data_IF_565921852375
#
_entry.id   IF_565921852375
#
_cell.length_a   1.000
_cell.length_b   1.000
_cell.length_c   1.000
_cell.angle_alpha   90.00
_cell.angle_beta   90.00
_cell.angle_gamma   90.00
#
_symmetry.space_group_name_H-M   'P 1'
#
loop_
_entity.id
_entity.type
_entity.pdbx_description
1 polymer ?
#
# COMPACT_ATOMS: atom_id res chain seq x y z
N UNK A 1 12.90 18.95 -58.93
CA UNK A 1 11.29 18.87 -57.50
C UNK A 1 12.19 18.22 -56.13
N UNK A 2 12.13 18.74 -55.13
CA UNK A 2 12.45 18.23 -53.49
C UNK A 2 11.25 18.05 -52.62
N UNK A 3 11.14 17.01 -52.50
CA UNK A 3 9.97 16.24 -51.37
C UNK A 3 10.19 17.30 -50.00
N UNK A 4 9.05 17.66 -49.08
CA UNK A 4 9.69 18.07 -48.26
C UNK A 4 9.01 17.39 -46.79
N UNK A 5 9.93 17.27 -45.95
CA UNK A 5 9.48 17.28 -44.33
C UNK A 5 9.08 16.00 -43.97
N UNK A 6 9.67 15.19 -43.53
CA UNK A 6 10.07 13.85 -42.70
C UNK A 6 10.16 14.77 -40.68
N UNK A 7 9.58 15.71 -40.53
CA UNK A 7 9.91 16.22 -39.39
C UNK A 7 8.55 15.72 -38.06
N UNK A 8 7.77 14.90 -38.61
CA UNK A 8 6.83 14.51 -37.20
C UNK A 8 6.68 13.68 -36.15
N UNK A 9 7.96 12.54 -36.20
CA UNK A 9 8.44 11.60 -34.91
C UNK A 9 9.47 12.06 -34.05
N UNK A 10 9.92 13.18 -33.54
CA UNK A 10 10.97 13.56 -33.01
C UNK A 10 10.58 13.86 -31.59
N UNK A 11 9.09 13.98 -31.53
CA UNK A 11 8.05 14.45 -30.03
C UNK A 11 7.51 13.64 -29.75
N UNK A 12 7.47 12.67 -30.04
CA UNK A 12 6.82 11.35 -29.47
C UNK A 12 7.26 10.96 -28.50
N UNK A 13 8.85 10.85 -28.16
CA UNK A 13 9.78 10.12 -27.68
C UNK A 13 9.67 10.75 -25.88
N UNK A 14 10.19 11.72 -26.00
CA UNK A 14 10.33 12.65 -24.63
C UNK A 14 9.76 12.51 -23.99
N UNK A 15 7.68 12.27 -23.94
CA UNK A 15 6.80 12.50 -23.28
C UNK A 15 6.88 10.90 -22.61
N UNK A 16 7.60 9.53 -22.95
CA UNK A 16 7.58 8.33 -22.07
C UNK A 16 8.54 8.88 -21.21
N UNK A 17 9.61 9.02 -22.07
CA UNK A 17 10.95 9.81 -20.64
C UNK A 17 10.85 10.15 -19.75
N UNK A 18 10.41 11.74 -20.01
CA UNK A 18 10.06 12.12 -18.57
C UNK A 18 9.21 11.50 -18.08
N UNK A 19 8.03 10.68 -18.43
CA UNK A 19 6.99 9.97 -17.14
C UNK A 19 8.27 8.81 -16.45
N UNK A 20 8.96 8.32 -17.33
CA UNK A 20 9.52 7.20 -16.74
C UNK A 20 10.37 7.72 -15.24
N UNK A 21 11.24 9.09 -15.68
CA UNK A 21 11.97 10.14 -14.67
C UNK A 21 11.55 9.53 -13.83
N UNK A 22 9.91 10.56 -13.99
CA UNK A 22 9.00 10.97 -12.77
C UNK A 22 8.89 10.10 -11.88
N UNK A 23 8.00 8.29 -12.10
CA UNK A 23 8.21 7.51 -11.48
C UNK A 23 9.07 7.09 -11.28
N UNK A 24 10.28 7.04 -11.49
CA UNK A 24 11.87 6.50 -10.56
C UNK A 24 11.82 7.19 -9.50
N UNK A 25 11.59 8.62 -9.58
CA UNK A 25 11.91 9.63 -8.67
C UNK A 25 10.89 10.03 -7.42
N UNK A 26 10.24 9.34 -7.53
CA UNK A 26 8.90 8.84 -6.99
C UNK A 26 8.73 7.74 -5.90
N UNK A 27 9.69 6.79 -6.27
CA UNK A 27 9.63 5.18 -5.79
C UNK A 27 11.12 5.56 -4.62
N UNK A 28 11.81 6.53 -5.05
CA UNK A 28 12.95 6.74 -4.15
C UNK A 28 12.37 7.53 -2.73
N UNK A 29 11.11 8.15 -2.52
CA UNK A 29 10.31 9.13 -1.63
C UNK A 29 9.45 8.34 -0.80
N UNK A 30 9.28 7.03 -1.25
CA UNK A 30 8.45 6.46 -0.11
C UNK A 30 9.02 6.07 1.19
N UNK A 31 8.83 6.59 2.37
CA UNK A 31 8.84 6.24 3.32
C UNK A 31 8.24 4.84 4.17
N UNK A 32 9.21 4.28 4.42
CA UNK A 32 8.39 2.58 4.59
C UNK A 32 8.77 2.68 6.52
N UNK A 33 7.78 2.15 6.82
CA UNK A 33 7.33 2.14 8.24
C UNK A 33 7.43 0.94 8.52
N UNK A 34 7.82 0.76 9.60
CA UNK A 34 7.40 -0.97 9.94
C UNK A 34 6.93 -0.94 11.71
N UNK A 35 6.19 -1.96 11.98
CA UNK A 35 5.79 -1.94 13.40
C UNK A 35 7.01 -2.58 14.66
N UNK A 36 7.35 -2.04 15.32
CA UNK A 36 8.71 -1.84 16.48
C UNK A 36 8.13 -2.01 17.65
N UNK A 37 8.53 -2.98 18.56
CA UNK A 37 7.64 -2.83 19.77
C UNK A 37 9.33 -2.75 21.02
N UNK A 38 9.87 -2.31 21.61
CA UNK A 38 11.51 -1.93 22.18
C UNK A 38 11.07 -3.11 23.60
N UNK A 39 9.74 -3.53 23.75
CA UNK A 39 9.97 -4.54 24.80
C UNK A 39 9.82 -6.11 24.79
N UNK A 40 9.10 -6.07 23.83
CA UNK A 40 9.12 -7.86 22.98
C UNK A 40 10.18 -8.46 22.19
N UNK A 41 10.66 -9.70 22.08
CA UNK A 41 11.43 -9.83 21.05
C UNK A 41 10.98 -10.32 19.52
N UNK A 42 11.59 -9.79 18.72
CA UNK A 42 11.43 -9.91 17.28
C UNK A 42 10.35 -11.16 16.44
N UNK A 43 10.72 -11.86 17.31
CA UNK A 43 9.93 -12.99 16.77
C UNK A 43 8.49 -13.76 17.14
N UNK A 44 8.01 -12.26 18.06
CA UNK A 44 6.42 -12.16 18.25
C UNK A 44 5.63 -11.07 17.58
N UNK A 45 6.55 -10.68 16.97
CA UNK A 45 5.87 -9.51 15.69
C UNK A 45 5.12 -10.05 14.56
N UNK A 46 5.76 -11.74 14.20
CA UNK A 46 4.87 -12.18 13.24
C UNK A 46 3.65 -12.52 13.38
N UNK A 47 3.91 -13.64 14.23
CA UNK A 47 2.66 -13.84 15.21
C UNK A 47 1.68 -12.94 15.69
N UNK A 48 2.23 -11.53 15.88
CA UNK A 48 1.04 -10.77 16.45
C UNK A 48 0.41 -10.06 15.25
N UNK A 49 1.12 -9.97 13.99
CA UNK A 49 0.56 -9.60 12.71
C UNK A 49 -0.22 -10.23 12.16
N UNK A 50 -0.21 -11.90 12.15
CA UNK A 50 -1.05 -12.94 11.33
C UNK A 50 -2.32 -12.55 12.67
N UNK A 51 -2.11 -12.81 13.47
CA UNK A 51 -3.59 -12.91 14.68
C UNK A 51 -4.07 -11.46 14.75
N UNK A 52 -3.56 -10.32 14.31
CA UNK A 52 -4.41 -9.41 14.55
C UNK A 52 -4.53 -9.23 12.72
N UNK A 53 -4.13 -9.39 11.62
CA UNK A 53 -4.52 -9.78 10.38
C UNK A 53 -6.08 -10.55 10.96
N UNK A 54 -5.69 -11.65 11.30
CA UNK A 54 -7.27 -12.36 10.85
C UNK A 54 -8.17 -11.86 11.87
N UNK A 55 -8.02 -11.45 13.12
CA UNK A 55 -9.18 -10.49 13.77
C UNK A 55 -9.91 -9.18 13.52
N UNK A 56 -8.97 -8.64 12.24
CA UNK A 56 -9.60 -7.56 11.94
C UNK A 56 -10.37 -7.99 10.61
N UNK A 57 -9.80 -9.24 9.89
CA UNK A 57 -10.66 -9.81 8.89
C UNK A 57 -11.69 -9.88 9.00
N UNK A 58 -11.74 -11.06 10.16
CA UNK A 58 -13.49 -11.97 10.96
C UNK A 58 -14.46 -10.87 10.91
N UNK A 59 -13.86 -9.93 11.71
CA UNK A 59 -14.68 -8.42 12.18
C UNK A 59 -15.33 -8.21 11.48
N UNK A 60 -14.60 -7.80 9.81
CA UNK A 60 -15.12 -6.65 9.06
C UNK A 60 -15.82 -8.06 8.04
N UNK A 61 -15.41 -9.08 7.85
CA UNK A 61 -16.69 -10.12 7.10
C UNK A 61 -17.83 -10.24 8.00
N UNK A 62 -17.61 -10.41 9.44
CA UNK A 62 -19.24 -10.23 9.90
C UNK A 62 -19.72 -9.44 9.79
N UNK A 63 -19.16 -8.05 9.92
CA UNK A 63 -20.23 -6.85 9.31
C UNK A 63 -20.41 -6.75 8.41
N UNK A 64 -20.14 -6.96 7.42
CA UNK A 64 -20.21 -7.05 5.91
C UNK A 64 -21.18 -8.53 5.82
N UNK A 65 -21.17 -9.07 6.05
CA UNK A 65 -22.24 -10.41 5.94
C UNK A 65 -23.47 -10.02 6.81
N UNK A 66 -23.64 -9.46 8.17
CA UNK A 66 -24.42 -8.90 8.59
C UNK A 66 -25.11 -7.52 7.62
N UNK A 67 -24.71 -7.23 7.09
CA UNK A 67 -25.94 -5.77 6.06
C UNK A 67 -26.56 -6.94 5.27
N UNK A 68 -27.84 -6.37 5.13
CA UNK A 68 -29.09 -7.26 4.41
C UNK A 68 -28.17 -7.51 3.07
N UNK A 69 -28.28 -8.91 2.72
CA UNK A 69 -28.41 -9.08 0.93
C UNK A 69 -29.03 -7.76 0.11
N UNK A 70 -30.56 -7.70 0.56
CA UNK A 70 -31.48 -6.73 -0.06
C UNK A 70 -31.21 -5.07 -0.02
N UNK A 71 -30.04 -4.53 0.84
CA UNK A 71 -29.83 -3.40 1.24
C UNK A 71 -28.21 -3.09 -0.29
N UNK A 72 -27.55 -4.72 -0.73
CA UNK A 72 -26.95 -4.38 -1.93
C UNK A 72 -27.40 -4.41 -3.06
N UNK A 73 -28.32 -4.85 -3.34
CA UNK A 73 -29.22 -5.49 -4.78
C UNK A 73 -29.64 -4.13 -5.48
N UNK A 74 -30.12 -3.06 -5.07
CA UNK A 74 -30.21 -1.82 -5.15
C UNK A 74 -28.81 -0.85 -5.52
N UNK A 75 -27.81 -0.99 -4.75
CA UNK A 75 -26.93 -0.30 -5.24
C UNK A 75 -26.01 -0.72 -6.24
N UNK A 76 -25.80 0.57 -7.09
CA UNK A 76 -25.22 0.96 -8.09
C UNK A 76 -23.36 0.08 -8.03
N UNK A 77 -23.15 0.19 -9.21
CA UNK A 77 -21.86 -0.30 -9.01
C UNK A 77 -20.54 0.65 -8.54
N UNK A 78 -20.81 1.97 -8.64
CA UNK A 78 -20.01 2.90 -7.98
C UNK A 78 -20.08 3.02 -6.17
N UNK A 79 -21.23 2.79 -6.06
CA UNK A 79 -21.50 2.23 -4.42
C UNK A 79 -20.85 1.06 -3.96
N UNK A 80 -20.77 0.32 -4.75
CA UNK A 80 -20.02 -0.63 -4.58
C UNK A 80 -18.51 -0.75 -4.26
N UNK A 81 -18.00 0.08 -4.96
CA UNK A 81 -16.80 0.22 -5.20
C UNK A 81 -16.16 0.83 -3.73
N UNK A 82 -16.96 1.83 -3.40
CA UNK A 82 -17.04 2.72 -2.21
C UNK A 82 -17.18 2.06 -0.89
N UNK A 83 -18.11 1.01 -1.14
CA UNK A 83 -18.00 0.55 -0.07
C UNK A 83 -17.30 -0.68 0.62
N UNK A 84 -16.58 -1.04 -0.68
CA UNK A 84 -15.33 -2.10 -0.56
C UNK A 84 -13.59 -1.25 -0.74
N UNK A 85 -13.74 -0.21 -0.57
CA UNK A 85 -12.78 0.79 -0.17
C UNK A 85 -12.75 1.35 1.14
N UNK A 86 -13.89 1.64 1.81
CA UNK A 86 -14.23 1.95 3.31
C UNK A 86 -14.30 0.55 4.33
N UNK A 87 -14.74 -0.86 3.98
CA UNK A 87 -14.08 -1.95 4.14
C UNK A 87 -12.68 -2.20 4.28
N UNK A 88 -12.01 -1.99 3.24
CA UNK A 88 -10.05 -1.90 3.28
C UNK A 88 -9.90 -1.06 4.11
N UNK A 89 -10.36 0.39 4.29
CA UNK A 89 -9.74 1.56 5.32
C UNK A 89 -10.15 0.80 6.39
N UNK A 90 -11.22 0.10 7.15
CA UNK A 90 -11.86 0.00 8.33
C UNK A 90 -10.80 -1.37 8.59
N UNK A 91 -10.94 -2.50 7.34
CA UNK A 91 -9.84 -3.35 8.30
C UNK A 91 -8.29 -3.19 8.41
N UNK A 92 -7.54 -2.17 8.06
CA UNK A 92 -6.32 -1.39 8.14
C UNK A 92 -6.23 -0.33 9.32
N UNK A 93 -7.56 0.08 10.02
CA UNK A 93 -7.46 0.35 10.77
C UNK A 93 -7.59 0.10 12.27
N UNK A 94 -8.23 -1.16 11.91
CA UNK A 94 -8.64 -2.19 13.22
C UNK A 94 -7.08 -2.93 13.17
N UNK A 95 -6.48 -3.32 12.10
CA UNK A 95 -5.50 -3.82 12.37
C UNK A 95 -4.55 -2.94 13.05
N UNK A 96 -4.37 -1.71 13.22
CA UNK A 96 -3.31 -0.80 13.64
C UNK A 96 -3.88 -0.90 14.78
N UNK A 97 -5.32 -0.60 14.99
CA UNK A 97 -5.32 -0.26 16.61
C UNK A 97 -5.21 -1.92 17.59
N UNK A 98 -5.08 -3.15 16.80
CA UNK A 98 -4.57 -4.05 17.22
C UNK A 98 -3.34 -3.91 17.72
N UNK A 99 -2.74 -3.51 16.52
CA UNK A 99 -0.76 -3.75 17.09
C UNK A 99 -0.31 -2.80 17.79
N UNK A 100 -1.41 -1.27 18.01
CA UNK A 100 -1.10 -0.49 19.19
C UNK A 100 -1.05 -1.21 20.94
N UNK A 101 -2.60 -1.36 20.77
CA UNK A 101 -2.81 -2.52 22.07
C UNK A 101 -1.56 -3.47 22.18
N UNK A 102 -1.42 -4.20 21.57
CA UNK A 102 0.05 -5.15 21.74
C UNK A 102 1.30 -4.28 22.05
N UNK A 103 1.37 -2.93 22.32
CA UNK A 103 2.61 -2.34 22.61
C UNK A 103 3.17 -2.29 20.91
N UNK A 104 2.83 -1.97 19.74
CA UNK A 104 3.47 -1.75 18.63
C UNK A 104 3.43 -0.34 18.11
N UNK A 105 4.50 0.24 17.74
CA UNK A 105 4.19 1.37 16.87
C UNK A 105 4.89 1.42 15.84
N UNK A 106 4.61 2.65 14.75
CA UNK A 106 4.90 2.83 13.44
C UNK A 106 5.92 3.84 13.65
N UNK A 107 7.64 2.95 13.05
CA UNK A 107 9.23 3.81 13.69
C UNK A 107 9.17 3.80 11.68
N UNK A 108 9.76 5.00 11.49
CA UNK A 108 10.87 5.39 10.23
C UNK A 108 11.60 4.41 10.01
N UNK A 109 11.79 3.36 9.12
CA UNK A 109 13.21 3.13 9.04
C UNK A 109 14.04 3.41 8.24
N UNK A 110 14.92 4.00 8.53
CA UNK A 110 16.08 4.82 8.27
C UNK A 110 16.71 3.86 6.90
N UNK A 111 16.63 3.97 5.98
CA UNK A 111 17.55 2.95 4.78
C UNK A 111 19.27 2.54 5.56
N UNK A 112 19.56 1.50 5.49
CA UNK A 112 20.66 1.29 6.00
C UNK A 112 21.41 1.84 4.82
N UNK A 113 22.44 2.18 4.97
CA UNK A 113 23.66 2.31 3.68
C UNK A 113 24.06 0.69 3.43
N UNK A 114 23.77 0.63 2.07
CA UNK A 114 24.44 -0.56 1.23
C UNK A 114 25.66 -0.76 1.86
N UNK A 115 26.01 -2.07 2.25
CA UNK A 115 27.30 -1.87 2.67
C UNK A 115 28.31 -1.93 1.33
N UNK A 116 29.45 -1.36 0.92
CA UNK A 116 29.70 -1.74 -0.48
C UNK A 116 30.25 -3.35 -0.37
N UNK A 117 30.33 -3.75 -1.34
CA UNK A 117 31.22 -5.43 -1.31
C UNK A 117 32.54 -4.68 -1.09
N UNK A 118 33.03 -5.23 -0.50
CA UNK A 118 34.67 -5.41 0.14
C UNK A 118 35.15 -6.11 -1.09
N UNK A 119 36.12 -5.42 -2.04
CA UNK A 119 36.66 -5.82 -3.18
C UNK A 119 37.76 -6.84 -2.63
N UNK A 120 38.28 -8.38 -2.78
CA UNK A 120 39.03 -8.84 -2.82
C UNK A 120 39.80 -8.28 -3.86
#
# INVERSE_FOLDING_TARGET
MKTPTLQITRRRLAAPLILALLAVTLAACANKYVWQNSRLAENRLSGDTAECRYNSEKLINDELKQTSPFDTQERGQLERQFSLFDARKRRDQMFSNCMRDKGYRRVKVKPKPKQKPKAS
#
